data_IF_353525820420
#
_entry.id   IF_353525820420
#
_cell.length_a   1.000
_cell.length_b   1.000
_cell.length_c   1.000
_cell.angle_alpha   90.00
_cell.angle_beta   90.00
_cell.angle_gamma   90.00
#
_symmetry.space_group_name_H-M   'P 1'
#
loop_
_entity.id
_entity.type
_entity.pdbx_description
1 polymer ?
#
# COMPACT_ATOMS: atom_id res chain seq x y z
N UNK A 1 2.24 -69.52 -40.35
CA UNK A 1 1.82 -69.25 -39.14
C UNK A 1 3.55 -68.57 -38.95
N UNK A 2 3.21 -67.35 -39.59
CA UNK A 2 4.61 -66.03 -39.64
C UNK A 2 4.67 -65.58 -38.21
N UNK A 3 5.94 -65.36 -37.69
CA UNK A 3 5.97 -64.78 -36.06
C UNK A 3 6.90 -63.32 -36.30
N UNK A 4 5.84 -62.18 -36.60
CA UNK A 4 5.97 -60.68 -36.56
C UNK A 4 7.04 -60.66 -35.31
N UNK A 5 8.13 -59.93 -35.43
CA UNK A 5 9.26 -59.98 -33.99
C UNK A 5 8.73 -58.56 -34.44
N UNK A 6 8.30 -58.04 -33.22
CA UNK A 6 8.24 -56.98 -32.44
C UNK A 6 9.24 -56.26 -32.13
N UNK A 7 10.35 -55.51 -32.51
CA UNK A 7 11.55 -54.58 -32.32
C UNK A 7 11.53 -53.69 -31.35
N UNK A 8 11.32 -53.79 -30.28
CA UNK A 8 11.32 -52.76 -29.27
C UNK A 8 12.37 -51.39 -29.50
N UNK A 9 11.85 -50.40 -29.64
CA UNK A 9 12.63 -49.26 -29.87
C UNK A 9 13.28 -48.69 -28.48
N UNK A 10 14.09 -49.24 -28.20
CA UNK A 10 15.20 -48.38 -26.98
C UNK A 10 15.35 -47.08 -27.50
N UNK A 11 15.61 -46.24 -25.77
CA UNK A 11 15.19 -44.62 -26.63
C UNK A 11 17.40 -44.94 -26.37
N UNK A 12 17.97 -44.30 -27.67
CA UNK A 12 19.01 -44.03 -27.73
C UNK A 12 19.36 -42.51 -26.41
N UNK A 13 20.29 -43.28 -25.69
CA UNK A 13 20.72 -42.66 -24.40
C UNK A 13 21.13 -41.21 -24.96
N UNK A 14 20.66 -40.13 -24.39
CA UNK A 14 21.08 -38.96 -24.28
C UNK A 14 22.84 -38.42 -23.19
N UNK A 15 23.93 -39.67 -23.58
CA UNK A 15 24.65 -39.30 -23.04
C UNK A 15 26.26 -38.61 -23.66
N UNK A 16 26.06 -39.05 -25.01
CA UNK A 16 26.51 -37.84 -26.26
C UNK A 16 26.82 -36.54 -25.95
N UNK A 17 25.09 -36.04 -25.60
CA UNK A 17 25.21 -34.30 -24.95
C UNK A 17 25.84 -33.78 -24.23
N UNK A 18 25.76 -34.50 -22.91
CA UNK A 18 26.05 -34.21 -21.32
C UNK A 18 27.45 -34.39 -21.89
N UNK A 19 28.28 -35.68 -22.61
CA UNK A 19 29.56 -35.71 -22.56
C UNK A 19 30.33 -34.27 -23.49
N UNK A 20 29.59 -33.67 -24.64
CA UNK A 20 29.96 -32.58 -25.52
C UNK A 20 29.91 -31.77 -24.36
N UNK A 21 28.64 -31.35 -23.21
CA UNK A 21 28.71 -30.14 -22.44
C UNK A 21 29.79 -29.72 -21.80
N UNK A 22 30.35 -31.14 -21.38
CA UNK A 22 31.24 -31.20 -20.03
C UNK A 22 32.56 -31.00 -20.92
N UNK A 23 32.93 -31.17 -22.21
CA UNK A 23 33.80 -31.22 -22.31
C UNK A 23 34.30 -29.52 -23.49
N UNK A 24 32.99 -28.67 -23.66
CA UNK A 24 32.99 -27.10 -23.76
C UNK A 24 33.57 -26.53 -22.42
N UNK A 25 32.23 -26.98 -21.08
CA UNK A 25 32.70 -26.39 -20.22
C UNK A 25 34.26 -26.24 -19.02
N UNK A 26 34.90 -26.95 -19.76
CA UNK A 26 36.24 -27.72 -19.38
C UNK A 26 37.11 -26.93 -20.23
N UNK A 27 37.07 -26.05 -21.24
CA UNK A 27 37.55 -25.06 -22.49
C UNK A 27 37.22 -23.63 -21.66
N UNK A 28 38.93 -23.11 -21.87
CA UNK A 28 38.74 -21.56 -21.47
C UNK A 28 37.61 -20.79 -22.28
N UNK A 29 36.90 -21.04 -23.04
CA UNK A 29 35.75 -20.67 -24.03
C UNK A 29 34.41 -20.68 -22.80
N UNK A 30 34.22 -22.11 -22.77
CA UNK A 30 32.84 -22.28 -21.96
C UNK A 30 33.22 -21.89 -20.36
N UNK A 31 34.24 -21.81 -19.65
CA UNK A 31 34.43 -21.55 -18.91
C UNK A 31 34.14 -19.91 -18.62
N UNK A 32 34.39 -19.08 -19.03
CA UNK A 32 34.05 -17.60 -19.93
C UNK A 32 32.57 -17.32 -20.01
N UNK A 33 31.94 -18.31 -20.72
CA UNK A 33 30.18 -18.08 -21.40
C UNK A 33 29.69 -18.99 -19.79
N UNK A 34 30.35 -20.06 -18.88
CA UNK A 34 28.85 -19.81 -17.86
C UNK A 34 29.53 -18.75 -16.48
N UNK A 35 30.80 -18.33 -16.66
CA UNK A 35 31.01 -16.74 -15.75
C UNK A 35 30.17 -16.14 -15.73
N UNK A 36 30.16 -15.91 -17.14
CA UNK A 36 28.89 -14.66 -17.82
C UNK A 36 27.44 -14.97 -17.42
N UNK A 37 27.17 -16.28 -17.89
CA UNK A 37 25.72 -17.02 -17.48
C UNK A 37 25.17 -16.95 -15.52
N UNK A 38 26.37 -17.00 -15.24
CA UNK A 38 26.26 -16.66 -13.63
C UNK A 38 26.11 -15.35 -13.18
N UNK A 39 26.78 -15.24 -13.79
CA UNK A 39 26.80 -13.07 -13.32
C UNK A 39 25.18 -12.45 -13.48
N UNK A 40 25.10 -12.96 -14.91
CA UNK A 40 23.74 -12.21 -15.35
C UNK A 40 22.37 -13.22 -14.58
N UNK A 41 22.41 -14.36 -14.29
CA UNK A 41 21.69 -14.92 -13.32
C UNK A 41 21.53 -14.82 -12.25
N UNK A 42 23.10 -14.34 -11.12
CA UNK A 42 22.82 -13.55 -10.34
C UNK A 42 22.47 -11.90 -10.02
N UNK A 43 22.87 -11.29 -11.32
CA UNK A 43 22.01 -9.91 -11.22
C UNK A 43 20.35 -10.20 -11.29
N UNK A 44 19.99 -10.84 -12.23
CA UNK A 44 18.66 -11.01 -12.40
C UNK A 44 18.00 -11.58 -11.02
N UNK A 45 18.67 -12.16 -10.60
CA UNK A 45 17.68 -12.58 -9.06
C UNK A 45 18.00 -11.85 -7.67
N UNK A 46 19.47 -10.82 -7.99
CA UNK A 46 18.93 -9.82 -7.15
C UNK A 46 17.77 -8.36 -7.20
N UNK A 47 17.74 -8.33 -9.11
CA UNK A 47 16.91 -7.24 -9.60
C UNK A 47 15.48 -7.89 -9.05
N UNK A 48 15.24 -9.14 -9.32
CA UNK A 48 13.80 -9.55 -8.82
C UNK A 48 13.81 -9.85 -7.31
N UNK A 49 14.41 -9.83 -6.38
CA UNK A 49 14.42 -9.85 -4.95
C UNK A 49 14.52 -8.39 -5.37
N UNK A 50 15.05 -7.21 -4.94
CA UNK A 50 14.60 -6.02 -5.21
C UNK A 50 13.34 -5.55 -5.48
N UNK A 51 12.67 -5.92 -6.32
CA UNK A 51 11.30 -5.91 -6.83
C UNK A 51 10.51 -5.85 -5.74
N UNK A 52 10.75 -7.70 -5.85
CA UNK A 52 9.88 -8.09 -4.55
C UNK A 52 9.86 -7.79 -2.89
N UNK A 53 11.05 -6.87 -2.50
CA UNK A 53 11.49 -6.45 -1.35
C UNK A 53 11.34 -4.98 -0.88
N UNK A 54 11.67 -4.44 -2.24
CA UNK A 54 10.45 -3.00 -2.43
C UNK A 54 9.75 -2.56 -1.49
N UNK A 55 9.48 -1.64 -1.11
CA UNK A 55 8.20 -1.00 -0.56
C UNK A 55 7.13 -1.60 -1.59
N UNK A 56 5.82 -2.09 -1.17
CA UNK A 56 4.86 -2.72 -1.98
C UNK A 56 3.66 -1.61 -2.38
N UNK A 57 3.53 -1.42 -3.77
CA UNK A 57 2.62 -0.28 -3.55
C UNK A 57 1.72 0.02 -2.78
N UNK A 58 0.97 -0.70 -1.80
CA UNK A 58 0.03 -0.82 -0.67
C UNK A 58 1.01 -0.16 0.55
N UNK A 59 2.58 -0.22 0.70
CA UNK A 59 2.77 0.51 1.91
C UNK A 59 3.20 2.07 1.19
N UNK A 60 3.72 2.38 -0.12
CA UNK A 60 3.99 3.63 -0.44
C UNK A 60 2.54 4.44 -0.31
N UNK A 61 1.24 3.51 -0.83
CA UNK A 61 -0.08 4.02 -0.70
C UNK A 61 -0.54 4.74 0.80
N UNK A 62 0.06 3.51 1.60
CA UNK A 62 -0.28 4.05 3.31
C UNK A 62 0.13 5.17 3.85
N UNK A 63 1.75 5.50 3.62
CA UNK A 63 2.92 6.28 3.71
C UNK A 63 1.92 7.60 2.81
N UNK A 64 1.82 7.95 1.79
CA UNK A 64 1.21 9.26 1.15
C UNK A 64 0.01 9.26 1.86
N UNK A 65 -0.80 10.06 2.98
CA UNK A 65 -1.08 10.46 3.39
C UNK A 65 -1.88 12.31 3.64
N UNK A 66 -3.34 12.07 3.66
CA UNK A 66 -3.77 14.03 3.79
C UNK A 66 -3.40 14.08 4.82
N UNK A 67 -2.96 15.42 5.27
CA UNK A 67 -2.77 16.02 6.57
C UNK A 67 -3.85 17.76 6.30
N UNK A 68 -3.83 17.89 7.63
CA UNK A 68 -4.41 19.45 7.95
C UNK A 68 -3.61 20.27 8.95
N UNK A 69 -3.25 21.53 8.71
CA UNK A 69 -2.89 22.30 9.58
C UNK A 69 -3.56 22.42 10.66
N UNK A 70 -3.68 22.56 12.23
CA UNK A 70 -4.38 22.66 12.85
C UNK A 70 -4.12 24.28 13.02
N UNK A 71 -3.49 25.22 12.83
CA UNK A 71 -3.72 26.01 12.65
C UNK A 71 -4.13 27.42 11.53
N UNK A 72 -4.01 27.03 10.36
CA UNK A 72 -4.80 27.36 9.44
C UNK A 72 -5.79 26.63 8.79
N UNK A 73 -5.95 25.76 9.22
CA UNK A 73 -7.29 24.54 8.67
C UNK A 73 -6.88 24.12 7.22
N UNK A 74 -5.60 24.30 6.93
CA UNK A 74 -5.01 23.96 5.09
C UNK A 74 -4.49 22.60 5.38
N UNK A 75 -5.19 22.02 3.81
CA UNK A 75 -4.62 20.50 3.80
C UNK A 75 -3.52 20.64 2.96
N UNK A 76 -2.92 19.39 3.24
CA UNK A 76 -1.20 19.50 2.58
C UNK A 76 -1.56 17.52 2.20
N UNK A 77 -0.41 17.26 1.49
CA UNK A 77 0.20 16.05 1.39
C UNK A 77 1.11 15.82 1.92
N UNK A 78 1.53 14.45 3.05
CA UNK A 78 2.74 14.46 3.89
C UNK A 78 2.81 12.82 3.73
N UNK A 79 4.07 12.67 3.28
CA UNK A 79 4.91 11.20 3.01
C UNK A 79 5.51 10.50 4.40
N UNK A 80 4.55 10.33 5.42
CA UNK A 80 5.20 9.30 6.70
C UNK A 80 6.28 8.67 6.25
N UNK A 81 7.36 8.78 7.51
CA UNK A 81 8.62 8.60 7.04
C UNK A 81 8.59 7.62 8.49
N UNK A 82 9.27 6.59 8.94
CA UNK A 82 9.44 5.40 9.87
C UNK A 82 10.09 6.55 10.98
N UNK A 83 9.55 6.33 12.09
CA UNK A 83 10.22 7.31 13.41
C UNK A 83 9.59 8.68 13.27
N UNK A 84 8.54 9.18 12.18
CA UNK A 84 7.88 10.39 12.03
C UNK A 84 7.27 10.43 13.61
N UNK A 85 7.04 11.51 14.53
CA UNK A 85 6.26 11.99 15.47
C UNK A 85 5.33 12.77 14.79
N UNK A 86 3.97 12.68 15.41
CA UNK A 86 2.85 13.62 15.08
C UNK A 86 2.73 14.24 16.24
N UNK A 87 2.30 16.26 16.01
CA UNK A 87 2.43 16.57 14.78
C UNK A 87 3.72 16.56 13.69
N UNK A 88 3.28 16.88 12.51
CA UNK A 88 4.47 16.39 11.77
C UNK A 88 4.62 17.80 10.92
N UNK A 89 6.03 18.69 10.24
CA UNK A 89 5.56 20.31 9.78
C UNK A 89 4.59 20.52 8.87
N UNK A 90 4.19 21.68 8.85
CA UNK A 90 3.02 22.42 8.35
C UNK A 90 3.70 23.07 7.07
N UNK A 91 3.43 23.04 5.83
CA UNK A 91 3.92 23.94 4.92
C UNK A 91 3.00 25.29 5.03
N UNK A 92 2.17 25.42 5.93
CA UNK A 92 1.85 26.52 5.87
C UNK A 92 1.97 27.28 7.01
N UNK A 93 1.80 26.68 8.25
CA UNK A 93 2.18 27.53 9.46
C UNK A 93 4.00 27.43 9.96
N UNK A 94 4.30 26.43 9.15
CA UNK A 94 6.07 26.60 9.29
C UNK A 94 6.73 26.16 11.55
N UNK A 95 5.48 25.34 11.31
CA UNK A 95 5.61 24.42 13.01
C UNK A 95 4.96 22.88 12.79
N UNK A 96 5.40 22.26 13.71
CA UNK A 96 4.84 20.94 14.04
C UNK A 96 3.53 21.23 14.45
N UNK A 97 2.29 20.91 13.50
CA UNK A 97 0.96 21.32 13.33
C UNK A 97 0.16 20.11 12.41
N UNK A 98 0.92 19.74 11.86
CA UNK A 98 0.58 19.00 10.81
C UNK A 98 0.00 17.55 11.35
N UNK A 99 -1.59 17.18 11.47
CA UNK A 99 -2.22 16.23 11.96
C UNK A 99 -3.03 15.50 10.71
N UNK A 100 -3.25 14.25 10.83
CA UNK A 100 -3.40 13.19 9.61
C UNK A 100 -5.46 13.80 9.40
N UNK A 101 -5.43 13.91 8.18
CA UNK A 101 -6.99 14.72 7.95
C UNK A 101 -7.93 12.79 7.79
N UNK A 102 -8.82 13.42 8.42
CA UNK A 102 -9.74 12.46 8.55
C UNK A 102 -10.86 12.82 6.85
N UNK A 103 -11.53 11.90 5.99
CA UNK A 103 -12.10 12.29 4.81
C UNK A 103 -13.84 12.36 5.09
N UNK A 104 -14.41 13.46 4.91
CA UNK A 104 -15.91 13.21 5.09
C UNK A 104 -16.32 13.13 3.99
N UNK A 105 -16.84 12.39 3.39
CA UNK A 105 -17.69 12.00 1.90
C UNK A 105 -19.16 12.32 1.73
N UNK A 106 -20.03 12.94 2.56
CA UNK A 106 -21.06 13.42 2.53
C UNK A 106 -21.40 14.74 2.50
N UNK A 107 -22.62 15.26 1.50
CA UNK A 107 -23.06 16.29 1.63
C UNK A 107 -24.03 16.70 2.82
N UNK A 108 -24.04 17.94 3.04
CA UNK A 108 -25.29 18.39 4.09
C UNK A 108 -26.83 17.60 3.89
N UNK A 109 -27.19 17.69 2.64
CA UNK A 109 -28.26 16.75 2.67
C UNK A 109 -28.18 15.43 2.92
N UNK A 110 -26.72 14.74 3.13
CA UNK A 110 -26.66 13.42 3.50
C UNK A 110 -26.68 12.54 2.15
N UNK A 111 -26.44 13.35 1.23
CA UNK A 111 -25.56 11.89 -0.10
C UNK A 111 -24.60 12.31 -0.22
N UNK A 112 -23.55 10.92 -0.58
CA UNK A 112 -22.51 10.79 -1.14
C UNK A 112 -21.77 11.94 -2.05
N UNK A 113 -20.89 12.44 -1.52
CA UNK A 113 -19.88 13.28 -2.60
C UNK A 113 -18.85 12.44 -3.34
N UNK A 114 -18.34 12.89 -4.51
CA UNK A 114 -17.46 12.65 -4.71
C UNK A 114 -15.85 12.74 -4.45
N UNK A 115 -15.99 14.15 -4.25
CA UNK A 115 -14.54 14.66 -3.58
C UNK A 115 -14.74 14.99 -1.64
N UNK A 116 -13.95 14.32 -1.03
CA UNK A 116 -14.56 14.42 0.22
C UNK A 116 -13.73 15.41 0.98
N UNK A 117 -14.57 16.09 1.64
CA UNK A 117 -13.58 16.93 2.58
C UNK A 117 -12.50 16.85 3.98
N UNK A 118 -11.20 16.93 3.90
CA UNK A 118 -10.77 17.25 5.03
C UNK A 118 -11.05 18.08 6.17
N UNK A 119 -10.81 17.30 6.68
CA UNK A 119 -11.30 17.15 8.26
C UNK A 119 -10.70 16.88 9.68
N UNK A 120 -10.00 17.94 10.50
CA UNK A 120 -9.26 17.61 11.90
C UNK A 120 -9.96 17.23 12.44
N UNK A 121 -9.61 15.74 13.12
CA UNK A 121 -10.28 15.09 14.73
C UNK A 121 -10.11 16.37 15.99
N UNK A 122 -11.17 16.93 15.96
CA UNK A 122 -10.96 17.43 17.87
C UNK A 122 -9.76 16.31 18.80
N UNK A 123 -10.20 15.03 18.71
CA UNK A 123 -9.22 14.52 19.62
C UNK A 123 -8.00 14.24 18.84
N UNK A 124 -7.61 14.43 18.11
CA UNK A 124 -5.83 14.94 17.30
C UNK A 124 -5.41 15.81 17.99
N UNK A 125 -6.36 16.92 18.54
CA UNK A 125 -5.08 18.00 19.08
C UNK A 125 -5.78 17.77 20.47
N UNK A 126 -6.34 16.98 21.44
CA UNK A 126 -6.74 16.73 22.82
C UNK A 126 -7.90 17.32 22.97
N UNK A 127 -9.25 17.61 22.16
CA UNK A 127 -10.04 18.03 22.62
C UNK A 127 -11.11 17.05 22.92
N UNK A 128 -12.19 16.82 23.48
CA UNK A 128 -12.99 15.80 23.99
C UNK A 128 -14.13 15.95 23.33
N UNK A 129 -14.52 17.03 22.57
CA UNK A 129 -16.13 17.05 21.73
C UNK A 129 -16.09 16.32 20.66
N UNK A 130 -17.24 15.65 20.46
CA UNK A 130 -17.05 15.36 18.45
C UNK A 130 -16.64 16.43 17.78
N UNK A 131 -16.23 15.47 16.74
CA UNK A 131 -15.98 16.52 15.18
C UNK A 131 -16.94 16.64 14.00
N UNK A 132 -17.18 17.66 14.07
CA UNK A 132 -18.21 18.17 12.97
C UNK A 132 -17.64 17.83 11.26
N UNK A 133 -18.16 18.21 10.51
CA UNK A 133 -17.60 18.27 8.84
C UNK A 133 -17.71 19.73 8.83
N UNK A 134 -17.08 21.20 8.77
CA UNK A 134 -17.27 22.48 8.77
C UNK A 134 -18.28 22.30 7.68
N UNK A 135 -17.99 21.39 6.27
CA UNK A 135 -18.89 21.65 4.95
C UNK A 135 -20.42 21.03 5.23
N UNK A 136 -20.36 20.10 5.59
CA UNK A 136 -22.21 18.99 5.52
C UNK A 136 -22.20 19.30 7.03
N UNK A 137 -21.85 19.44 8.41
CA UNK A 137 -22.16 19.46 9.30
C UNK A 137 -22.33 17.65 10.22
N UNK A 138 -21.98 17.16 9.59
CA UNK A 138 -22.22 15.78 9.94
C UNK A 138 -20.81 15.45 10.84
N UNK A 139 -21.01 14.28 11.43
CA UNK A 139 -20.65 13.59 12.52
C UNK A 139 -18.61 13.04 11.63
N UNK A 140 -17.73 13.11 12.13
CA UNK A 140 -16.59 12.89 11.33
C UNK A 140 -15.96 11.93 13.09
N UNK A 141 -15.50 10.69 12.33
CA UNK A 141 -14.89 9.99 13.75
C UNK A 141 -13.53 9.52 13.29
N UNK A 142 -12.52 8.75 13.67
CA UNK A 142 -11.53 7.97 13.32
C UNK A 142 -11.77 6.90 12.57
N UNK A 143 -10.71 6.90 11.45
CA UNK A 143 -10.76 6.31 10.52
C UNK A 143 -12.01 5.92 9.83
N UNK A 144 -12.82 7.36 9.59
CA UNK A 144 -13.75 7.61 8.70
C UNK A 144 -14.35 6.56 7.71
N UNK A 145 -15.18 5.95 7.80
CA UNK A 145 -15.54 4.48 6.79
C UNK A 145 -16.11 5.96 4.91
N UNK A 146 -15.49 4.76 4.06
CA UNK A 146 -16.03 5.51 3.17
C UNK A 146 -17.53 5.04 2.86
N UNK A 147 -18.27 5.64 2.39
CA UNK A 147 -19.77 5.46 2.20
C UNK A 147 -19.83 3.94 0.87
N UNK A 148 -20.73 3.22 1.88
CA UNK A 148 -21.10 1.91 0.77
C UNK A 148 -22.49 2.60 0.37
N UNK A 149 -22.57 1.56 -0.99
CA UNK A 149 -24.19 2.15 -1.35
C UNK A 149 -25.17 1.72 -0.89
N UNK A 150 -26.39 2.34 -0.32
CA UNK A 150 -27.42 2.42 0.70
C UNK A 150 -26.66 2.47 2.03
N UNK A 151 -25.57 2.79 2.73
CA UNK A 151 -25.12 3.33 3.81
C UNK A 151 -25.77 4.93 4.08
N UNK A 152 -26.08 4.87 5.29
CA UNK A 152 -26.99 6.01 5.84
C UNK A 152 -25.49 7.11 6.47
N UNK A 153 -26.06 8.31 5.93
CA UNK A 153 -25.27 9.35 6.58
C UNK A 153 -25.19 9.78 7.72
N UNK A 154 -24.11 10.12 8.67
CA UNK A 154 -23.69 10.20 10.03
C UNK A 154 -24.68 11.36 10.66
N UNK A 155 -24.80 11.43 11.32
CA UNK A 155 -25.80 12.31 12.16
C UNK A 155 -25.41 14.08 12.55
N UNK A 156 -26.19 14.70 12.46
CA UNK A 156 -25.82 16.10 12.54
C UNK A 156 -25.63 16.46 13.76
N UNK A 157 -25.20 17.38 14.15
CA UNK A 157 -24.73 18.35 15.37
C UNK A 157 -25.76 17.94 16.19
N UNK A 158 -26.82 18.38 16.11
CA UNK A 158 -28.57 18.36 16.36
C UNK A 158 -29.25 17.41 16.99
N UNK A 159 -28.78 16.12 15.67
CA UNK A 159 -29.00 15.11 15.70
C UNK A 159 -28.25 13.48 16.80
N UNK A 160 -26.56 14.28 17.06
CA UNK A 160 -25.74 13.32 17.77
C UNK A 160 -26.15 13.39 19.10
N UNK A 161 -26.73 12.45 19.65
CA UNK A 161 -26.29 12.17 21.46
C UNK A 161 -25.26 11.17 21.71
N UNK A 162 -24.10 11.68 22.65
CA UNK A 162 -23.16 11.14 23.14
C UNK A 162 -23.73 10.05 24.12
N UNK A 163 -22.61 8.29 22.89
CA UNK A 163 -23.59 7.14 23.83
C UNK A 163 -22.85 7.44 25.45
N UNK A 164 -24.20 7.51 26.25
CA UNK A 164 -23.77 7.25 27.30
C UNK A 164 -22.73 5.86 27.99
N UNK A 165 -21.47 6.74 28.76
CA UNK A 165 -20.67 5.26 29.26
C UNK A 165 -21.47 5.06 30.36
N UNK A 166 -22.27 4.13 30.09
CA UNK A 166 -23.71 3.21 31.29
C UNK A 166 -22.83 1.94 31.24
N UNK A 167 -21.27 1.93 30.98
CA UNK A 167 -20.65 0.24 31.04
C UNK A 167 -19.68 0.71 32.29
N UNK A 168 -19.80 1.02 33.02
CA UNK A 168 -18.47 1.11 33.99
C UNK A 168 -18.65 0.76 35.29
#
# INVERSE_FOLDING_TARGET
MGRVAVQALRPQADGGRLQALRDFLGSRAGVAVAVVLALVGAWALWASMRAFVGDSEAAAASRDRLFICAQTGASFRYKVQEGTSIPVPSPYSKAETGYPAELCYWTADGQVKSEPTPVLLNSYIGKEEPTFCPDCGRLVVGHNPVPVPGSRPPPTRDQYRPRSNDRR
#
